data_IF_392226712560
#
_entry.id   IF_392226712560
#
_cell.length_a   1.000
_cell.length_b   1.000
_cell.length_c   1.000
_cell.angle_alpha   90.00
_cell.angle_beta   90.00
_cell.angle_gamma   90.00
#
_symmetry.space_group_name_H-M   'P 1'
#
loop_
_entity.id
_entity.type
_entity.pdbx_description
1 polymer ?
#
# COMPACT_ATOMS: atom_id res chain seq x y z
N UNK A 1 -48.68 -3.67 45.90
CA UNK A 1 -47.10 -4.15 45.79
C UNK A 1 -46.94 -4.91 44.69
N UNK A 2 -47.93 -5.97 44.17
CA UNK A 2 -48.03 -6.40 42.75
C UNK A 2 -48.13 -5.89 41.66
N UNK A 3 -48.61 -4.51 41.52
CA UNK A 3 -49.06 -3.19 40.65
C UNK A 3 -47.79 -3.02 40.15
N UNK A 4 -46.39 -2.67 41.31
CA UNK A 4 -45.74 -1.83 41.44
C UNK A 4 -44.62 -3.00 40.81
N UNK A 5 -44.61 -3.98 41.36
CA UNK A 5 -43.27 -5.16 40.99
C UNK A 5 -43.63 -5.41 39.52
N UNK A 6 -44.81 -5.25 38.73
CA UNK A 6 -45.03 -5.58 37.68
C UNK A 6 -44.72 -4.31 36.58
N UNK A 7 -45.32 -2.83 37.05
CA UNK A 7 -44.08 -2.06 36.47
C UNK A 7 -42.79 -1.83 36.29
N UNK A 8 -42.03 -2.13 37.73
CA UNK A 8 -40.64 -2.17 37.70
C UNK A 8 -39.81 -3.37 36.55
N UNK A 9 -40.81 -4.83 36.64
CA UNK A 9 -40.23 -5.59 36.09
C UNK A 9 -40.37 -5.23 34.31
N UNK A 10 -41.52 -4.64 33.67
CA UNK A 10 -41.75 -4.18 32.63
C UNK A 10 -40.90 -3.02 31.79
N UNK A 11 -40.24 -2.17 32.76
CA UNK A 11 -39.76 -1.13 32.72
C UNK A 11 -37.78 -1.45 32.91
N UNK A 12 -37.62 -2.87 33.48
CA UNK A 12 -36.65 -3.27 33.33
C UNK A 12 -36.64 -4.14 32.09
N UNK A 13 -36.94 -5.03 31.41
CA UNK A 13 -37.25 -5.53 30.74
C UNK A 13 -37.12 -4.37 29.33
N UNK A 14 -38.22 -3.51 28.74
CA UNK A 14 -37.62 -2.66 27.98
C UNK A 14 -36.12 -1.71 28.08
N UNK A 15 -35.68 -1.39 29.40
CA UNK A 15 -34.80 -0.93 29.50
C UNK A 15 -33.08 -1.98 28.63
N UNK A 16 -33.52 -3.01 29.32
CA UNK A 16 -32.10 -4.32 28.56
C UNK A 16 -32.73 -4.45 27.23
N UNK A 17 -33.84 -4.51 26.30
CA UNK A 17 -33.89 -4.53 25.31
C UNK A 17 -33.90 -3.07 24.49
N UNK A 18 -34.05 -2.35 24.54
CA UNK A 18 -33.29 -1.01 24.15
C UNK A 18 -31.91 -0.89 24.13
N UNK A 19 -30.95 -1.20 25.22
CA UNK A 19 -29.62 -1.14 25.49
C UNK A 19 -29.10 -2.55 24.01
N UNK A 20 -29.39 -3.40 24.46
CA UNK A 20 -28.95 -4.92 23.51
C UNK A 20 -29.48 -4.25 22.01
N UNK A 21 -30.26 -3.61 21.73
CA UNK A 21 -30.25 -2.87 20.32
C UNK A 21 -29.61 -2.06 20.21
N UNK A 22 -28.74 -0.93 20.92
CA UNK A 22 -27.81 -0.15 21.12
C UNK A 22 -26.77 -0.38 21.12
N UNK A 23 -26.12 -1.26 21.17
CA UNK A 23 -24.94 -2.59 21.93
C UNK A 23 -24.92 -2.58 20.77
N UNK A 24 -25.92 -3.79 19.50
CA UNK A 24 -25.85 -4.29 18.66
C UNK A 24 -25.04 -3.32 17.74
N UNK A 25 -25.97 -2.05 17.53
CA UNK A 25 -25.64 -1.01 16.36
C UNK A 25 -24.17 -0.80 16.70
N UNK A 26 -23.85 0.00 17.96
CA UNK A 26 -22.68 0.33 18.04
C UNK A 26 -21.52 -0.84 17.32
N UNK A 27 -21.85 -2.19 17.84
CA UNK A 27 -20.42 -2.81 17.24
C UNK A 27 -20.86 -3.32 15.47
N UNK A 28 -21.95 -3.62 15.07
CA UNK A 28 -22.14 -2.79 13.57
C UNK A 28 -21.75 -2.34 13.05
N UNK A 29 -21.91 -1.03 13.50
CA UNK A 29 -20.99 0.40 13.37
C UNK A 29 -19.14 0.49 13.33
N UNK A 30 -19.31 -0.29 14.47
CA UNK A 30 -17.11 -0.28 14.76
C UNK A 30 -16.88 -1.71 13.50
N UNK A 31 -17.50 -2.53 13.37
CA UNK A 31 -17.57 -3.41 12.02
C UNK A 31 -17.06 -3.37 10.59
N UNK A 32 -18.22 -2.31 11.09
CA UNK A 32 -18.22 -1.92 9.33
C UNK A 32 -17.01 -0.39 9.05
N UNK A 33 -16.80 -0.05 10.08
CA UNK A 33 -15.78 1.20 9.37
C UNK A 33 -14.52 0.55 9.29
N UNK A 34 -14.48 -0.40 9.98
CA UNK A 34 -12.90 -1.66 10.11
C UNK A 34 -12.84 -2.11 7.97
N UNK A 35 -13.92 -2.34 7.37
CA UNK A 35 -14.15 -3.34 6.31
C UNK A 35 -14.03 -2.28 5.39
N UNK A 36 -14.84 -1.17 5.75
CA UNK A 36 -14.50 0.12 4.90
C UNK A 36 -13.41 0.83 4.56
N UNK A 37 -12.49 1.05 6.00
CA UNK A 37 -11.05 1.16 5.46
C UNK A 37 -10.20 0.31 4.74
N UNK A 38 -10.71 -0.87 5.40
CA UNK A 38 -9.65 -2.17 4.43
C UNK A 38 -9.59 -2.03 2.74
N UNK A 39 -11.36 -1.55 2.34
CA UNK A 39 -11.75 -1.77 1.04
C UNK A 39 -11.10 -0.18 0.50
N UNK A 40 -10.98 0.98 1.12
CA UNK A 40 -10.41 1.79 0.58
C UNK A 40 -9.28 1.62 0.31
N UNK A 41 -8.24 1.15 1.21
CA UNK A 41 -6.70 0.41 1.07
C UNK A 41 -6.25 -0.15 -0.32
N UNK A 42 -7.53 -0.86 -0.24
CA UNK A 42 -7.51 -2.08 -1.91
C UNK A 42 -7.63 -1.77 -3.03
N UNK A 43 -8.89 -0.56 -2.75
CA UNK A 43 -9.29 0.13 -3.99
C UNK A 43 -7.67 1.25 -4.62
N UNK A 44 -7.02 1.73 -3.62
CA UNK A 44 -6.04 3.03 -3.78
C UNK A 44 -4.92 1.83 -4.44
N UNK A 45 -4.63 0.71 -3.55
CA UNK A 45 -3.74 -0.19 -4.37
C UNK A 45 -3.73 -0.63 -6.11
N UNK A 46 -5.03 -1.14 -6.24
CA UNK A 46 -4.96 -1.12 -7.56
C UNK A 46 -5.20 -0.02 -8.29
N UNK A 47 -5.80 0.97 -8.39
CA UNK A 47 -5.87 2.22 -9.16
C UNK A 47 -3.65 2.67 -9.53
N UNK A 48 -3.33 2.33 -8.10
CA UNK A 48 -1.89 2.30 -8.44
C UNK A 48 -0.89 1.71 -9.21
N UNK A 49 -1.69 -0.09 -9.02
CA UNK A 49 -1.29 -0.59 -9.80
C UNK A 49 -1.76 -0.33 -11.35
N UNK A 50 -2.69 -0.24 -11.68
CA UNK A 50 -2.56 0.19 -12.82
C UNK A 50 -2.31 1.29 -13.44
N UNK A 51 -1.81 2.42 -12.63
CA UNK A 51 -0.80 3.15 -13.41
C UNK A 51 0.14 3.20 -13.71
N UNK A 52 0.86 2.43 -12.88
CA UNK A 52 2.32 2.01 -12.89
C UNK A 52 2.35 1.21 -14.27
N UNK A 53 1.26 0.04 -14.66
CA UNK A 53 0.89 -0.76 -15.78
C UNK A 53 0.95 -0.01 -16.80
N UNK A 54 0.48 1.01 -17.34
CA UNK A 54 -0.03 1.85 -17.99
C UNK A 54 1.61 2.05 -18.31
N UNK A 55 2.16 3.00 -17.55
CA UNK A 55 3.54 3.53 -17.81
C UNK A 55 4.15 2.52 -18.01
N UNK A 56 4.35 1.52 -17.57
CA UNK A 56 5.56 0.58 -18.14
C UNK A 56 5.04 0.04 -19.48
N UNK A 57 3.65 0.06 -20.12
CA UNK A 57 3.44 0.11 -21.73
C UNK A 57 3.93 1.29 -21.94
N UNK A 58 3.90 2.50 -21.82
CA UNK A 58 4.47 3.60 -22.52
C UNK A 58 5.55 3.72 -22.78
N UNK A 59 6.91 3.04 -21.60
CA UNK A 59 8.41 3.14 -21.95
C UNK A 59 8.53 1.92 -23.08
N UNK A 60 7.59 1.16 -23.46
CA UNK A 60 7.73 0.36 -25.02
C UNK A 60 8.02 -0.85 -24.68
N UNK A 61 8.04 -1.09 -23.42
CA UNK A 61 8.41 -2.85 -22.71
C UNK A 61 7.56 -3.81 -23.33
N UNK A 62 6.45 -3.94 -24.05
CA UNK A 62 5.48 -4.89 -24.37
C UNK A 62 5.39 -5.54 -25.13
N UNK A 63 6.61 -4.93 -26.02
CA UNK A 63 7.22 -6.14 -26.84
C UNK A 63 8.40 -6.88 -27.03
N UNK A 64 8.94 -5.79 -25.81
CA UNK A 64 10.67 -6.87 -25.71
C UNK A 64 11.19 -7.48 -24.28
N UNK A 65 9.65 -7.68 -23.71
CA UNK A 65 9.45 -8.37 -22.30
C UNK A 65 9.76 -7.62 -21.34
N UNK A 66 10.67 -6.12 -21.18
CA UNK A 66 11.37 -5.86 -20.13
C UNK A 66 12.06 -4.34 -20.82
N UNK A 67 12.18 -3.37 -19.57
CA UNK A 67 12.71 -2.47 -19.74
C UNK A 67 14.55 -2.34 -19.35
N UNK A 68 15.25 -1.86 -20.74
CA UNK A 68 16.63 -1.87 -20.83
C UNK A 68 16.99 0.01 -20.08
N UNK A 69 18.10 -0.37 -19.76
CA UNK A 69 18.77 0.60 -19.43
C UNK A 69 18.79 2.10 -20.12
N UNK A 70 19.20 1.72 -21.30
CA UNK A 70 19.15 2.90 -22.37
C UNK A 70 17.72 3.50 -22.87
N UNK A 71 16.41 2.41 -22.75
CA UNK A 71 15.33 2.63 -22.56
C UNK A 71 14.58 3.49 -21.98
N UNK A 72 15.09 3.10 -20.55
CA UNK A 72 14.51 4.12 -19.37
C UNK A 72 15.20 5.34 -19.71
N UNK A 73 16.73 5.68 -19.67
CA UNK A 73 17.57 6.88 -19.91
C UNK A 73 16.59 7.75 -20.86
N UNK A 74 16.33 7.64 -21.85
CA UNK A 74 15.70 8.12 -23.19
C UNK A 74 14.18 8.37 -22.80
N UNK A 75 13.35 7.75 -21.85
CA UNK A 75 11.76 7.94 -21.75
C UNK A 75 12.25 8.71 -20.70
N UNK A 76 13.27 8.72 -19.38
CA UNK A 76 13.49 9.64 -18.58
C UNK A 76 13.61 11.18 -18.84
N UNK A 77 14.69 11.21 -19.86
CA UNK A 77 14.58 12.12 -20.71
C UNK A 77 13.18 13.12 -21.02
N UNK A 78 12.52 12.38 -21.26
CA UNK A 78 11.14 12.72 -21.84
C UNK A 78 10.19 13.91 -20.44
N UNK A 79 9.86 14.89 -20.37
CA UNK A 79 9.68 16.16 -19.24
C UNK A 79 8.28 15.08 -19.12
N UNK A 80 7.30 14.59 -19.82
CA UNK A 80 6.08 13.94 -19.60
C UNK A 80 6.10 12.88 -18.49
N UNK A 81 7.28 12.19 -19.14
CA UNK A 81 7.25 11.11 -18.43
C UNK A 81 8.11 11.46 -16.68
N UNK A 82 8.98 12.34 -16.75
CA UNK A 82 9.10 12.78 -15.43
C UNK A 82 8.06 13.13 -14.40
N UNK A 83 7.16 14.44 -15.37
CA UNK A 83 5.93 14.80 -14.27
C UNK A 83 4.86 13.67 -13.86
N UNK A 84 5.03 12.66 -14.68
CA UNK A 84 4.16 11.60 -14.37
C UNK A 84 4.90 10.56 -13.39
N UNK A 85 5.94 10.60 -12.91
CA UNK A 85 6.95 9.96 -11.76
C UNK A 85 6.65 10.73 -10.56
N UNK A 86 6.51 11.62 -10.81
CA UNK A 86 6.49 12.77 -9.63
C UNK A 86 5.09 12.66 -9.24
N UNK A 87 4.41 12.79 -10.15
CA UNK A 87 2.46 12.14 -9.75
C UNK A 87 1.93 11.06 -8.66
N UNK A 88 3.21 10.20 -9.45
CA UNK A 88 3.59 8.61 -8.31
C UNK A 88 4.04 9.00 -7.52
N UNK A 89 4.83 10.18 -6.59
CA UNK A 89 5.99 10.30 -5.71
C UNK A 89 7.12 9.94 -5.78
N UNK A 90 7.20 9.56 -7.22
CA UNK A 90 8.87 9.33 -7.07
C UNK A 90 9.39 10.78 -7.47
N UNK A 91 10.81 10.87 -7.01
CA UNK A 91 11.43 11.87 -7.12
C UNK A 91 12.64 11.29 -7.89
N UNK A 92 13.13 11.68 -9.46
CA UNK A 92 14.18 10.66 -9.82
C UNK A 92 14.98 11.45 -10.39
N UNK A 93 16.09 11.84 -9.95
CA UNK A 93 17.41 12.80 -9.96
C UNK A 93 18.33 12.32 -10.81
N UNK A 94 18.77 10.72 -10.33
CA UNK A 94 19.27 9.68 -11.66
C UNK A 94 18.70 8.44 -11.78
N UNK A 95 18.86 8.27 -13.49
CA UNK A 95 18.07 7.48 -14.28
C UNK A 95 18.90 6.05 -13.86
N UNK A 96 20.85 6.36 -13.48
CA UNK A 96 21.22 4.47 -13.18
C UNK A 96 20.71 4.32 -11.98
N UNK A 97 21.15 5.17 -11.01
CA UNK A 97 20.40 4.29 -9.53
C UNK A 97 18.90 4.51 -9.64
N UNK A 98 17.77 4.87 -10.61
CA UNK A 98 16.28 4.16 -10.51
C UNK A 98 16.61 2.86 -10.98
N UNK A 99 17.15 2.37 -12.06
CA UNK A 99 17.04 1.30 -12.77
C UNK A 99 17.78 0.50 -11.93
N UNK A 100 19.09 0.55 -11.21
CA UNK A 100 19.58 -0.40 -10.17
C UNK A 100 18.63 -0.61 -8.98
N UNK A 101 17.80 0.27 -8.54
CA UNK A 101 16.49 -0.03 -7.34
C UNK A 101 15.25 -0.58 -7.89
N UNK A 102 15.35 -0.96 -9.34
CA UNK A 102 14.28 -1.84 -10.13
C UNK A 102 14.45 -3.06 -10.36
N UNK A 103 15.97 -3.36 -11.07
CA UNK A 103 16.69 -4.14 -11.94
C UNK A 103 16.68 -5.46 -10.41
N UNK A 104 16.38 -6.27 -9.83
CA UNK A 104 16.47 -6.99 -8.55
C UNK A 104 17.08 -8.13 -8.45
N UNK A 105 16.90 -8.66 -9.86
CA UNK A 105 17.74 -10.07 -10.27
C UNK A 105 19.07 -9.50 -10.78
N UNK A 106 19.71 -8.37 -11.22
CA UNK A 106 20.66 -7.64 -12.04
C UNK A 106 20.82 -8.10 -13.22
N UNK A 107 19.64 -9.03 -13.75
CA UNK A 107 19.91 -9.09 -15.35
C UNK A 107 19.85 -8.21 -16.27
N UNK A 108 19.82 -6.51 -15.83
CA UNK A 108 20.25 -5.91 -16.68
C UNK A 108 19.06 -5.39 -17.70
N UNK A 109 17.91 -6.25 -17.15
CA UNK A 109 16.76 -5.33 -17.73
C UNK A 109 15.22 -5.71 -16.84
N UNK A 110 14.23 -4.57 -16.58
CA UNK A 110 13.83 -4.77 -15.56
C UNK A 110 11.97 -5.49 -16.23
N UNK A 111 11.81 -6.19 -15.54
CA UNK A 111 10.60 -7.06 -15.80
C UNK A 111 9.14 -5.87 -15.24
N UNK A 112 7.95 -6.47 -16.10
CA UNK A 112 6.69 -5.43 -15.43
C UNK A 112 6.59 -5.68 -14.22
N UNK A 113 6.74 -6.99 -13.15
CA UNK A 113 6.44 -7.17 -11.70
C UNK A 113 7.47 -6.33 -11.13
N UNK A 114 8.88 -6.44 -11.39
CA UNK A 114 9.98 -5.88 -10.94
C UNK A 114 10.24 -4.15 -11.04
N UNK A 115 9.14 -3.50 -12.12
CA UNK A 115 8.78 -2.19 -12.16
C UNK A 115 7.90 -1.60 -11.50
N UNK A 116 6.83 -2.82 -11.09
CA UNK A 116 5.81 -2.68 -10.38
C UNK A 116 6.56 -2.63 -8.73
N UNK A 117 6.93 -3.88 -8.40
CA UNK A 117 7.44 -3.79 -6.81
C UNK A 117 8.29 -2.62 -6.47
N UNK A 118 9.39 -2.50 -7.74
CA UNK A 118 10.35 -1.29 -7.40
C UNK A 118 9.72 0.31 -7.54
N UNK A 119 8.55 0.44 -8.16
CA UNK A 119 8.13 1.73 -8.03
C UNK A 119 6.86 1.80 -6.41
N UNK A 120 6.30 0.55 -6.47
CA UNK A 120 5.47 0.13 -5.18
C UNK A 120 6.12 0.86 -3.76
N UNK A 121 7.50 -0.28 -3.43
CA UNK A 121 8.97 0.31 -2.89
C UNK A 121 9.29 1.61 -2.73
N UNK A 122 9.76 2.47 -4.12
CA UNK A 122 10.17 3.69 -3.84
C UNK A 122 8.61 4.76 -3.77
N UNK A 123 7.73 4.88 -4.09
CA UNK A 123 6.57 5.77 -3.71
C UNK A 123 6.63 5.89 -2.08
N UNK A 124 6.69 5.02 -1.20
CA UNK A 124 6.53 5.25 -0.18
C UNK A 124 7.93 6.21 0.62
N UNK A 125 7.87 6.50 1.30
CA UNK A 125 8.49 7.53 2.40
C UNK A 125 8.93 6.16 3.59
N UNK A 126 10.51 5.63 3.45
CA UNK A 126 10.29 4.23 4.28
C UNK A 126 9.79 4.23 5.72
N UNK A 127 8.40 3.15 5.60
CA UNK A 127 7.97 3.15 6.63
C UNK A 127 8.90 2.46 7.73
N UNK A 128 8.27 2.66 8.98
CA UNK A 128 9.49 2.49 10.43
C UNK A 128 9.62 1.18 10.50
N UNK A 129 9.33 0.75 9.86
CA UNK A 129 9.18 -1.10 9.33
C UNK A 129 10.09 -1.30 8.72
N UNK A 130 10.31 -0.80 7.52
CA UNK A 130 11.02 -0.99 6.77
C UNK A 130 12.74 -0.49 7.39
N UNK A 131 12.43 0.80 7.80
CA UNK A 131 13.93 0.96 8.67
C UNK A 131 14.50 0.06 9.86
N UNK A 132 13.54 -0.57 10.67
CA UNK A 132 13.70 -1.15 11.50
C UNK A 132 14.51 -2.99 11.15
N UNK A 133 13.71 -3.19 9.82
CA UNK A 133 14.42 -4.17 9.64
C UNK A 133 15.76 -4.36 9.07
N UNK A 134 16.19 -3.16 8.35
CA UNK A 134 17.41 -2.59 8.16
C UNK A 134 18.41 -2.51 9.13
N UNK A 135 18.08 -2.19 10.37
CA UNK A 135 18.65 -2.01 11.72
C UNK A 135 18.75 -3.46 12.46
N UNK A 136 17.67 -4.25 12.39
CA UNK A 136 17.47 -5.91 12.58
C UNK A 136 18.56 -6.60 11.76
N UNK A 137 18.98 -6.15 10.01
CA UNK A 137 19.37 -7.16 9.72
C UNK A 137 21.17 -6.94 10.21
N UNK A 138 21.52 -5.91 9.97
CA UNK A 138 22.66 -5.32 10.54
C UNK A 138 23.22 -5.49 11.40
N UNK A 139 22.00 -5.48 12.79
CA UNK A 139 22.22 -6.09 14.08
C UNK A 139 22.84 -7.40 13.87
N UNK A 140 22.03 -8.43 13.16
CA UNK A 140 22.22 -9.99 13.01
C UNK A 140 23.63 -10.33 12.35
N UNK A 141 23.62 -9.23 11.29
CA UNK A 141 25.23 -9.97 10.53
C UNK A 141 26.35 -9.62 11.31
N UNK A 142 26.36 -8.37 12.78
CA UNK A 142 27.56 -7.84 13.45
C UNK A 142 27.31 -9.10 14.17
N UNK A 143 26.25 -9.25 15.06
CA UNK A 143 26.28 -11.04 15.88
C UNK A 143 26.55 -12.61 15.71
N UNK A 144 27.20 -12.47 14.35
CA UNK A 144 26.99 -13.72 13.43
C UNK A 144 28.40 -13.87 12.89
N UNK A 145 29.17 -12.74 12.78
CA UNK A 145 30.67 -12.53 12.04
C UNK A 145 31.87 -12.46 13.53
N UNK A 146 30.94 -12.37 14.40
CA UNK A 146 31.99 -12.45 16.25
C UNK A 146 31.80 -13.88 16.66
#
# INVERSE_FOLDING_TARGET
MTFVFYISFTYFAVLNVVTGVFCHSAIESAQHDHAAAVQSILEDKEEHVGKVRELFSKFGAASEGGITFAMLQERLGDPAVREYLETLGLDISDAWSFFKLLDMDGGGSVEIEEFLMGCLRLRGAARAIDVSKIIHDQTWLIKNQG
#
